data_IF_385596644741
#
_entry.id   IF_385596644741
#
_cell.length_a   1.000
_cell.length_b   1.000
_cell.length_c   1.000
_cell.angle_alpha   90.00
_cell.angle_beta   90.00
_cell.angle_gamma   90.00
#
_symmetry.space_group_name_H-M   'P 1'
#
loop_
_entity.id
_entity.type
_entity.pdbx_description
1 polymer ?
#
# COMPACT_ATOMS: atom_id res chain seq x y z
N UNK A 1 -28.73 -15.46 26.56
CA UNK A 1 -28.43 -15.78 26.50
C UNK A 1 -27.41 -16.58 24.84
N UNK A 2 -28.09 -16.89 24.08
CA UNK A 2 -28.02 -17.47 22.63
C UNK A 2 -27.21 -16.48 21.62
N UNK A 3 -27.76 -15.47 21.61
CA UNK A 3 -26.81 -14.27 21.12
C UNK A 3 -25.45 -13.75 21.07
N UNK A 4 -25.65 -13.92 22.63
CA UNK A 4 -23.75 -13.71 23.23
C UNK A 4 -22.99 -15.07 22.76
N UNK A 5 -23.43 -16.32 22.84
CA UNK A 5 -22.62 -17.20 22.37
C UNK A 5 -22.51 -17.05 20.75
N UNK A 6 -23.66 -16.92 19.68
CA UNK A 6 -23.34 -16.46 18.39
C UNK A 6 -22.25 -15.25 17.77
N UNK A 7 -21.69 -14.13 18.90
CA UNK A 7 -21.32 -13.64 19.25
C UNK A 7 -19.83 -13.31 19.32
N UNK A 8 -19.48 -14.14 20.51
CA UNK A 8 -18.89 -15.40 21.03
C UNK A 8 -18.22 -16.25 19.64
N UNK A 9 -18.79 -16.72 19.00
CA UNK A 9 -18.30 -17.24 17.64
C UNK A 9 -18.63 -17.43 16.43
N UNK A 10 -18.73 -15.71 15.86
CA UNK A 10 -18.96 -15.30 14.93
C UNK A 10 -17.85 -15.80 13.89
N UNK A 11 -16.45 -15.88 14.47
CA UNK A 11 -15.68 -16.44 13.43
C UNK A 11 -15.42 -17.28 12.55
N UNK A 12 -16.71 -18.71 12.92
CA UNK A 12 -16.83 -19.85 12.73
C UNK A 12 -18.61 -20.08 12.03
N UNK A 13 -19.01 -18.89 11.65
CA UNK A 13 -20.09 -18.99 10.82
C UNK A 13 -19.53 -19.16 9.47
N UNK A 14 -20.47 -19.83 8.88
CA UNK A 14 -20.77 -19.99 7.13
C UNK A 14 -21.74 -18.60 6.80
N UNK A 15 -21.03 -18.13 5.64
CA UNK A 15 -22.52 -17.23 4.73
C UNK A 15 -23.81 -17.47 4.49
N UNK A 16 -23.82 -18.93 3.82
CA UNK A 16 -24.62 -19.44 3.56
C UNK A 16 -26.12 -19.75 4.79
N UNK A 17 -25.13 -20.29 6.29
CA UNK A 17 -26.22 -20.62 7.30
C UNK A 17 -26.51 -18.85 7.86
N UNK A 18 -25.63 -17.68 8.00
CA UNK A 18 -26.29 -16.32 8.60
C UNK A 18 -27.27 -16.28 7.74
N UNK A 19 -27.52 -16.13 6.28
CA UNK A 19 -28.67 -15.89 5.41
C UNK A 19 -29.90 -16.73 5.77
N UNK A 20 -29.95 -17.86 6.27
CA UNK A 20 -31.41 -18.62 6.81
C UNK A 20 -32.02 -17.88 8.17
N UNK A 21 -31.20 -16.95 9.19
CA UNK A 21 -31.61 -16.84 9.94
C UNK A 21 -32.60 -14.87 9.40
N UNK A 22 -32.14 -14.78 8.48
CA UNK A 22 -32.30 -13.34 7.72
C UNK A 22 -31.43 -12.07 9.07
N UNK A 23 -31.86 -10.80 8.16
CA UNK A 23 -30.54 -9.50 8.31
C UNK A 23 -31.34 -9.33 9.66
N UNK A 24 -32.42 -10.05 10.29
CA UNK A 24 -32.78 -9.19 11.46
C UNK A 24 -31.88 -9.98 12.63
N UNK A 25 -32.00 -11.56 12.43
CA UNK A 25 -31.37 -11.45 13.79
C UNK A 25 -29.56 -11.58 13.49
N UNK A 26 -29.03 -11.26 12.02
CA UNK A 26 -27.38 -11.33 12.11
C UNK A 26 -27.29 -9.94 12.48
N UNK A 27 -28.16 -9.18 12.29
CA UNK A 27 -27.91 -7.55 12.73
C UNK A 27 -27.44 -7.01 13.78
N UNK A 28 -28.20 -7.61 14.93
CA UNK A 28 -28.12 -7.80 16.37
C UNK A 28 -26.93 -8.67 16.49
N UNK A 29 -26.40 -9.52 16.20
CA UNK A 29 -24.74 -9.76 16.16
C UNK A 29 -24.05 -9.12 16.08
N UNK A 30 -24.34 -8.68 14.55
CA UNK A 30 -23.25 -7.81 14.40
C UNK A 30 -23.07 -6.53 14.98
N UNK A 31 -24.20 -5.74 15.30
CA UNK A 31 -24.00 -4.34 15.75
C UNK A 31 -23.65 -4.86 17.24
N UNK A 32 -23.58 -5.51 18.09
CA UNK A 32 -23.12 -6.00 19.16
C UNK A 32 -21.89 -6.20 19.01
N UNK A 33 -21.18 -7.21 17.82
CA UNK A 33 -19.90 -6.84 17.99
C UNK A 33 -19.22 -5.62 17.74
N UNK A 34 -19.65 -4.88 16.79
CA UNK A 34 -19.58 -3.30 16.81
C UNK A 34 -19.33 -2.59 17.78
N UNK A 35 -20.25 -2.83 18.92
CA UNK A 35 -20.47 -2.09 20.00
C UNK A 35 -19.44 -2.59 21.27
N UNK A 36 -19.26 -3.70 21.05
CA UNK A 36 -17.89 -4.48 21.70
C UNK A 36 -16.59 -4.38 21.50
N UNK A 37 -16.50 -3.53 20.46
CA UNK A 37 -15.19 -3.74 19.16
C UNK A 37 -14.57 -5.37 19.21
N UNK A 38 -15.55 -6.19 19.26
CA UNK A 38 -15.20 -7.78 19.25
C UNK A 38 -15.25 -7.93 17.51
N UNK A 39 -15.89 -7.32 16.85
CA UNK A 39 -15.57 -7.42 14.96
C UNK A 39 -14.65 -7.80 15.02
N UNK A 40 -13.98 -8.77 14.16
CA UNK A 40 -12.85 -9.20 13.52
C UNK A 40 -12.83 -9.05 12.16
N UNK A 41 -11.85 -9.14 11.53
CA UNK A 41 -11.99 -9.31 10.45
C UNK A 41 -12.56 -10.49 9.14
N UNK A 42 -12.59 -11.37 10.09
CA UNK A 42 -12.97 -12.63 9.79
C UNK A 42 -14.51 -12.31 9.53
N UNK A 43 -15.46 -12.31 10.98
CA UNK A 43 -16.80 -11.93 11.14
C UNK A 43 -17.05 -11.05 10.32
N UNK A 44 -16.30 -9.77 10.47
CA UNK A 44 -16.71 -9.09 8.90
C UNK A 44 -17.42 -9.56 7.69
N UNK A 45 -15.99 -10.39 7.11
CA UNK A 45 -16.18 -10.81 6.07
C UNK A 45 -16.96 -11.72 5.69
N UNK A 46 -17.05 -12.58 6.82
CA UNK A 46 -18.49 -13.47 6.71
C UNK A 46 -19.70 -12.70 6.88
N UNK A 47 -20.03 -11.26 7.56
CA UNK A 47 -21.30 -10.64 7.18
C UNK A 47 -21.38 -10.08 5.91
N UNK A 48 -20.07 -9.48 5.61
CA UNK A 48 -20.33 -8.81 4.28
C UNK A 48 -20.50 -9.66 3.37
N UNK A 49 -20.27 -11.28 3.16
CA UNK A 49 -20.44 -12.20 2.32
C UNK A 49 -21.77 -13.14 2.36
N UNK A 50 -22.60 -12.34 3.39
CA UNK A 50 -24.35 -13.07 3.15
C UNK A 50 -25.00 -11.87 3.29
N UNK A 51 -24.66 -10.29 4.08
CA UNK A 51 -25.21 -9.59 3.58
C UNK A 51 -24.82 -8.32 2.90
N UNK A 52 -24.32 -8.27 1.60
CA UNK A 52 -23.56 -6.96 1.25
C UNK A 52 -24.30 -6.15 1.22
N UNK A 53 -25.35 -5.68 1.04
CA UNK A 53 -26.32 -4.21 1.02
C UNK A 53 -26.29 -3.95 2.51
N UNK A 54 -26.38 -4.42 3.60
CA UNK A 54 -26.74 -3.77 4.61
C UNK A 54 -25.00 -3.87 5.54
N UNK A 55 -24.60 -4.29 5.36
CA UNK A 55 -22.74 -4.05 5.83
C UNK A 55 -22.26 -3.33 5.13
N UNK A 56 -21.77 -2.22 6.32
CA UNK A 56 -21.17 -1.00 5.65
C UNK A 56 -19.44 -1.31 4.59
N UNK A 57 -19.89 -0.82 3.63
CA UNK A 57 -18.68 -1.29 2.49
C UNK A 57 -17.40 -0.72 2.61
N UNK A 58 -16.93 -0.10 3.74
CA UNK A 58 -15.87 0.59 4.61
C UNK A 58 -15.32 0.20 6.08
N UNK A 59 -14.88 -0.88 6.54
CA UNK A 59 -14.54 -1.18 7.66
C UNK A 59 -13.43 -0.97 7.77
N UNK A 60 -12.96 -0.13 9.38
CA UNK A 60 -11.50 -0.05 9.95
C UNK A 60 -12.03 -1.23 11.00
N UNK A 61 -9.89 -1.33 11.45
CA UNK A 61 -9.61 -2.19 12.17
C UNK A 61 -8.32 -1.91 12.62
N UNK A 62 -8.61 -1.31 14.18
CA UNK A 62 -7.21 -0.75 14.76
C UNK A 62 -6.35 -2.00 15.36
N UNK A 63 -5.32 -2.21 15.05
CA UNK A 63 -4.45 -3.31 16.11
C UNK A 63 -3.60 -2.53 16.51
N UNK A 64 -3.66 -2.23 17.97
CA UNK A 64 -3.10 -1.49 19.38
C UNK A 64 -1.44 -2.75 18.46
N UNK A 65 -0.59 -1.42 18.98
CA UNK A 65 0.96 -1.88 19.23
C UNK A 65 0.96 -3.39 20.57
N UNK A 66 2.09 -4.22 20.26
CA UNK A 66 2.85 -5.03 21.73
C UNK A 66 3.30 -3.59 22.56
N UNK A 67 2.79 -3.88 23.62
CA UNK A 67 3.42 -2.59 25.07
C UNK A 67 5.11 -2.66 25.44
N UNK A 68 5.53 -3.62 24.62
CA UNK A 68 7.00 -3.78 24.87
C UNK A 68 7.99 -4.20 23.68
N UNK A 69 7.57 -3.68 22.44
CA UNK A 69 8.22 -4.02 20.92
C UNK A 69 7.87 -3.07 20.32
N UNK A 70 9.10 -2.90 19.70
CA UNK A 70 8.86 -1.95 18.07
C UNK A 70 8.75 -2.91 17.06
N UNK A 71 8.99 -3.75 17.35
CA UNK A 71 9.01 -5.30 15.95
C UNK A 71 7.02 -5.11 15.38
N UNK A 72 6.46 -5.08 14.18
CA UNK A 72 5.79 -5.62 13.77
C UNK A 72 5.29 -6.57 14.12
N UNK A 73 4.98 -7.59 15.36
CA UNK A 73 5.00 -9.12 15.07
C UNK A 73 3.99 -9.54 14.64
N UNK A 74 2.66 -8.82 14.81
CA UNK A 74 1.50 -9.37 13.59
C UNK A 74 1.92 -8.96 12.47
N UNK A 75 2.52 -8.32 11.99
CA UNK A 75 2.25 -8.43 9.97
C UNK A 75 2.47 -9.41 9.07
N UNK A 76 3.51 -10.74 9.60
CA UNK A 76 3.20 -11.09 8.64
C UNK A 76 1.64 -12.15 8.44
N UNK A 77 1.15 -12.19 10.17
CA UNK A 77 -0.09 -12.57 10.03
C UNK A 77 -1.31 -11.86 9.48
N UNK A 78 -1.10 -10.38 9.19
CA UNK A 78 -2.17 -9.24 8.55
C UNK A 78 -1.50 -9.71 7.01
N UNK A 79 -0.31 -9.60 6.56
CA UNK A 79 -0.05 -9.76 5.62
C UNK A 79 -0.56 -11.72 4.67
N UNK A 80 -0.53 -12.35 5.84
CA UNK A 80 -0.94 -13.53 5.21
C UNK A 80 -2.95 -13.30 5.06
N UNK A 81 -3.32 -12.99 6.05
CA UNK A 81 -4.76 -12.40 6.06
C UNK A 81 -4.93 -11.57 4.68
N UNK A 82 -4.27 -10.92 4.77
CA UNK A 82 -4.89 -9.56 3.34
C UNK A 82 -4.76 -10.08 1.99
N UNK A 83 -3.76 -11.13 1.76
CA UNK A 83 -3.45 -11.82 0.46
C UNK A 83 -3.99 -13.14 0.06
N UNK A 84 -5.09 -12.92 1.08
CA UNK A 84 -6.23 -14.09 0.86
C UNK A 84 -7.59 -13.46 0.59
N UNK A 85 -7.41 -12.44 0.31
CA UNK A 85 -8.67 -11.12 0.24
C UNK A 85 -9.15 -11.23 -1.29
N UNK A 86 -10.34 -11.86 -1.74
CA UNK A 86 -10.95 -11.75 -2.97
C UNK A 86 -10.94 -10.06 -3.30
N UNK A 87 -10.36 -10.50 -5.27
CA UNK A 87 -10.94 -9.00 -5.62
C UNK A 87 -12.74 -8.61 -5.97
N UNK A 88 -13.13 -7.87 -5.58
CA UNK A 88 -12.51 -6.13 -6.01
C UNK A 88 -11.96 -5.47 -4.78
N UNK A 89 -11.85 -6.28 -3.69
CA UNK A 89 -11.38 -5.41 -2.63
C UNK A 89 -10.68 -4.17 -2.33
N UNK A 90 -10.20 -3.56 -1.54
CA UNK A 90 -9.31 -2.13 -1.55
C UNK A 90 -8.97 -2.54 -0.40
N UNK A 91 -7.45 -3.01 0.10
CA UNK A 91 -6.91 -2.81 0.95
C UNK A 91 -6.77 -0.96 1.49
N UNK A 92 -6.42 -0.37 2.59
CA UNK A 92 -5.51 0.87 3.41
C UNK A 92 -5.17 -0.03 4.40
N UNK A 93 -3.48 -0.08 3.96
CA UNK A 93 -2.83 -0.21 5.25
C UNK A 93 -2.06 0.69 6.16
N UNK A 94 -2.74 0.71 7.45
CA UNK A 94 -1.35 1.98 7.86
C UNK A 94 -1.00 1.14 9.17
N UNK A 95 0.79 1.47 8.62
CA UNK A 95 1.76 1.11 9.75
C UNK A 95 2.44 2.23 10.82
N UNK A 96 1.94 1.97 11.83
CA UNK A 96 2.70 2.99 12.63
C UNK A 96 3.67 2.68 13.45
N UNK A 97 4.82 3.52 14.34
CA UNK A 97 5.45 3.50 15.04
C UNK A 97 6.16 1.65 15.42
N UNK A 98 6.50 1.20 14.63
CA UNK A 98 7.47 -0.21 14.38
C UNK A 98 8.95 0.42 13.61
N UNK A 99 9.99 -0.30 13.98
CA UNK A 99 11.17 -0.58 13.43
C UNK A 99 10.88 -1.55 12.29
N UNK A 100 10.61 -1.11 11.37
CA UNK A 100 10.47 -1.81 9.62
C UNK A 100 11.80 -2.62 9.37
N UNK A 101 11.68 -3.44 8.90
CA UNK A 101 12.83 -4.26 8.50
C UNK A 101 12.74 -4.38 6.82
N UNK A 102 13.82 -4.97 6.13
CA UNK A 102 13.40 -4.98 5.05
C UNK A 102 12.57 -5.99 4.22
N UNK A 103 12.86 -7.48 5.31
CA UNK A 103 11.81 -8.51 5.41
C UNK A 103 10.39 -7.90 5.60
N UNK A 104 9.98 -6.77 6.17
CA UNK A 104 8.83 -6.65 6.36
C UNK A 104 8.42 -5.47 5.49
N UNK A 105 8.99 -4.52 4.74
CA UNK A 105 8.61 -4.23 4.02
C UNK A 105 8.74 -5.03 2.61
N UNK A 106 9.19 -6.10 2.36
CA UNK A 106 8.94 -6.73 1.22
C UNK A 106 7.24 -8.02 1.15
N UNK A 107 7.58 -8.26 2.54
CA UNK A 107 6.30 -8.88 2.78
C UNK A 107 4.75 -8.37 2.52
N UNK A 108 5.30 -6.94 2.24
CA UNK A 108 3.99 -5.94 1.89
C UNK A 108 3.53 -6.56 0.62
N UNK A 109 4.72 -6.78 -0.18
CA UNK A 109 4.31 -6.84 -1.87
C UNK A 109 3.17 -8.24 -1.99
N UNK A 110 2.86 -9.03 -1.12
CA UNK A 110 1.80 -10.51 -1.44
C UNK A 110 0.24 -9.44 -1.11
N UNK A 111 0.30 -8.41 -0.58
CA UNK A 111 -0.97 -8.10 -0.97
C UNK A 111 -1.51 -7.43 -2.33
N UNK A 112 -2.58 -7.78 -3.24
CA UNK A 112 -2.58 -7.68 -4.60
C UNK A 112 -4.04 -6.20 -4.18
N UNK A 113 -4.68 -6.39 -3.27
CA UNK A 113 -5.38 -5.42 -2.95
C UNK A 113 -5.04 -4.34 -2.33
N UNK A 114 -3.99 -3.91 -2.18
CA UNK A 114 -2.98 -2.92 -0.98
C UNK A 114 -3.04 -1.56 -2.16
N UNK A 115 -4.28 -0.57 -1.49
CA UNK A 115 -4.58 0.78 -2.26
C UNK A 115 -3.88 2.04 -1.89
N UNK A 116 -3.62 1.72 -0.48
CA UNK A 116 -3.15 2.77 -0.39
C UNK A 116 -2.31 2.29 1.31
N UNK A 117 -1.30 2.91 1.29
CA UNK A 117 -0.18 2.63 2.40
C UNK A 117 0.56 3.69 3.07
N UNK A 118 0.38 3.97 4.81
CA UNK A 118 0.88 4.70 5.27
C UNK A 118 2.38 4.07 6.52
N UNK A 119 3.35 4.47 5.74
CA UNK A 119 4.66 3.74 6.47
C UNK A 119 5.18 4.63 7.45
N UNK A 120 5.08 4.51 8.56
CA UNK A 120 5.96 5.50 10.13
C UNK A 120 6.49 4.44 10.48
N UNK A 121 8.01 4.86 10.32
CA UNK A 121 9.01 4.30 11.47
C UNK A 121 9.24 4.55 12.35
N UNK A 122 9.13 4.08 13.82
CA UNK A 122 10.34 4.08 14.89
C UNK A 122 11.41 4.19 15.00
N UNK A 123 12.17 5.70 15.17
CA UNK A 123 13.64 5.30 15.84
C UNK A 123 13.87 5.42 17.03
N UNK A 124 13.61 4.04 17.58
CA UNK A 124 14.60 4.40 19.11
C UNK A 124 15.80 4.43 18.75
N UNK A 125 16.87 5.39 19.44
CA UNK A 125 17.83 6.44 18.97
C UNK A 125 18.26 6.49 17.67
N UNK A 126 17.39 7.13 16.96
CA UNK A 126 17.28 8.25 15.81
C UNK A 126 17.83 7.63 14.89
N UNK A 127 18.19 5.68 14.34
CA UNK A 127 18.67 5.44 13.50
C UNK A 127 17.60 4.48 12.77
N UNK A 128 17.27 4.60 11.29
CA UNK A 128 16.40 3.52 10.40
C UNK A 128 17.57 2.48 10.19
N UNK A 129 16.60 1.20 10.32
CA UNK A 129 17.43 0.01 10.02
C UNK A 129 17.28 0.07 8.18
N UNK A 130 16.13 1.00 8.20
CA UNK A 130 15.83 1.01 6.00
C UNK A 130 17.36 1.70 5.58
N UNK A 131 17.51 0.98 5.18
CA UNK A 131 18.51 1.99 3.95
C UNK A 131 17.93 2.66 2.47
N UNK A 132 18.75 3.51 2.16
CA UNK A 132 18.35 3.65 0.79
C UNK A 132 18.44 3.00 -0.47
N UNK A 133 19.51 2.11 -0.20
CA UNK A 133 19.42 0.62 -0.72
C UNK A 133 18.42 0.20 -0.82
N UNK A 134 17.86 -0.64 0.48
CA UNK A 134 16.61 -1.32 0.66
C UNK A 134 15.41 -0.86 0.33
N UNK A 135 14.98 0.75 0.42
CA UNK A 135 14.17 0.62 0.00
C UNK A 135 14.19 1.08 -2.02
N UNK A 136 14.96 1.48 -2.78
CA UNK A 136 15.34 0.97 -4.27
C UNK A 136 14.70 -0.34 -4.06
N UNK A 137 15.93 -1.47 -3.19
CA UNK A 137 15.57 -2.73 -3.71
C UNK A 137 13.71 -2.99 -3.56
N UNK A 138 12.84 -2.28 -2.28
CA UNK A 138 12.14 -2.78 -2.18
C UNK A 138 11.12 -2.37 -4.00
N UNK A 139 11.03 -1.37 -4.20
CA UNK A 139 10.76 -0.70 -5.40
C UNK A 139 11.20 -1.54 -6.23
N UNK A 140 12.13 -2.38 -6.70
CA UNK A 140 12.61 -3.05 -8.02
C UNK A 140 12.19 -4.10 -7.31
N UNK A 141 11.92 -4.94 -6.61
CA UNK A 141 10.92 -6.24 -6.16
C UNK A 141 10.04 -6.33 -6.21
N UNK A 142 8.63 -4.73 -5.71
CA UNK A 142 7.90 -4.87 -6.20
C UNK A 142 7.84 -4.72 -7.84
N UNK A 143 8.08 -4.06 -8.43
CA UNK A 143 8.14 -3.91 -10.27
C UNK A 143 8.30 -5.30 -10.28
N UNK A 144 9.45 -6.04 -10.35
CA UNK A 144 10.21 -7.79 -10.68
C UNK A 144 8.92 -8.86 -10.19
N UNK A 145 7.98 -8.50 -8.95
CA UNK A 145 7.12 -9.76 -8.78
C UNK A 145 5.71 -9.13 -9.52
N UNK A 146 5.66 -7.61 -9.84
CA UNK A 146 4.69 -7.52 -10.29
C UNK A 146 3.24 -7.33 -9.01
N UNK A 147 3.97 -6.47 -8.11
CA UNK A 147 3.39 -6.33 -6.71
C UNK A 147 2.63 -4.99 -6.37
N UNK A 148 1.73 -4.70 -6.16
CA UNK A 148 1.42 -3.12 -5.58
C UNK A 148 0.75 -3.01 -6.45
N UNK A 149 0.20 -3.37 -7.57
CA UNK A 149 -0.45 -3.12 -8.75
C UNK A 149 -1.62 -2.09 -8.65
N UNK A 150 -2.31 -2.24 -7.49
CA UNK A 150 -3.32 -1.65 -7.21
C UNK A 150 -2.91 0.01 -5.83
N UNK A 151 -1.59 -0.26 -6.19
CA UNK A 151 -1.06 0.82 -4.88
C UNK A 151 -1.09 2.02 -5.73
N UNK A 152 -2.11 3.15 -5.37
CA UNK A 152 -2.18 4.55 -5.96
C UNK A 152 -1.83 5.47 -5.01
N UNK A 153 -1.84 5.70 -3.59
CA UNK A 153 -1.25 6.11 -2.51
C UNK A 153 -0.33 5.79 -1.67
N UNK A 154 1.19 6.03 -1.64
CA UNK A 154 1.57 5.83 -0.24
C UNK A 154 2.59 7.14 0.58
N UNK A 155 2.56 6.98 1.46
CA UNK A 155 2.99 8.06 2.57
C UNK A 155 4.33 7.45 3.61
N UNK A 156 5.55 7.77 3.45
CA UNK A 156 6.67 7.45 3.82
C UNK A 156 6.66 8.42 4.97
N UNK A 157 7.07 8.47 6.52
CA UNK A 157 7.16 9.03 7.49
C UNK A 157 8.31 8.54 8.23
N UNK A 158 9.38 9.42 8.60
CA UNK A 158 10.61 9.02 9.57
C UNK A 158 11.31 8.09 9.33
N UNK A 159 11.25 8.20 7.89
CA UNK A 159 12.57 6.90 7.22
C UNK A 159 14.02 7.08 7.12
N UNK A 160 14.19 8.69 7.26
CA UNK A 160 15.42 9.03 7.49
C UNK A 160 15.81 8.98 5.72
N UNK A 161 14.96 9.20 4.87
CA UNK A 161 15.84 8.87 3.61
C UNK A 161 15.66 9.87 2.58
N UNK A 162 16.47 10.53 2.24
CA UNK A 162 16.36 11.58 1.11
C UNK A 162 14.97 11.41 0.12
N UNK A 163 14.24 12.69 -0.20
CA UNK A 163 13.25 12.58 -1.19
C UNK A 163 13.50 12.48 -2.11
N UNK A 164 14.47 12.64 -3.33
CA UNK A 164 14.99 12.31 -4.10
C UNK A 164 15.49 10.09 -4.21
N UNK A 165 15.17 9.85 -3.26
CA UNK A 165 15.60 8.21 -3.24
C UNK A 165 14.02 7.61 -3.28
N UNK A 166 13.27 8.02 -2.07
CA UNK A 166 11.72 7.62 -1.81
C UNK A 166 11.57 7.54 -3.61
N UNK A 167 11.54 9.28 -4.23
CA UNK A 167 10.59 8.89 -5.30
C UNK A 167 11.39 8.80 -6.27
N UNK A 168 12.69 7.66 -6.54
CA UNK A 168 13.10 7.14 -7.82
C UNK A 168 13.17 5.73 -7.52
N UNK A 169 12.92 5.40 -5.99
CA UNK A 169 12.13 3.82 -5.96
C UNK A 169 10.77 3.98 -6.52
N UNK A 170 9.66 5.04 -6.07
CA UNK A 170 8.48 4.76 -6.10
C UNK A 170 8.22 4.81 -7.78
N UNK A 171 8.88 5.33 -8.46
CA UNK A 171 8.75 5.62 -9.88
C UNK A 171 8.16 3.84 -10.86
N UNK A 172 8.94 3.12 -9.55
CA UNK A 172 8.90 1.60 -10.08
C UNK A 172 7.06 0.88 -10.01
N UNK A 173 6.37 1.66 -9.40
CA UNK A 173 4.84 1.30 -9.07
C UNK A 173 4.43 1.41 -10.24
N UNK A 174 3.52 0.92 -11.14
CA UNK A 174 2.40 1.27 -12.08
C UNK A 174 1.52 2.44 -11.84
N UNK A 175 0.56 2.00 -10.66
CA UNK A 175 -0.42 2.42 -10.26
C UNK A 175 -0.54 3.93 -9.18
N UNK A 176 1.16 3.84 -8.68
CA UNK A 176 1.03 5.06 -8.26
C UNK A 176 1.17 6.24 -8.42
N UNK A 177 0.19 7.30 -7.78
CA UNK A 177 -0.06 8.73 -8.01
C UNK A 177 0.45 9.57 -7.30
N UNK A 178 0.10 9.53 -5.63
CA UNK A 178 0.38 10.10 -4.66
C UNK A 178 1.65 9.83 -4.14
N UNK A 179 2.06 10.55 -3.54
CA UNK A 179 3.25 10.22 -2.60
C UNK A 179 3.83 11.25 -1.78
N UNK A 180 3.57 11.03 -0.23
CA UNK A 180 3.49 11.96 0.84
C UNK A 180 5.40 11.42 1.05
N UNK A 181 6.16 12.23 1.64
CA UNK A 181 7.12 12.82 2.41
C UNK A 181 7.08 13.36 3.29
N UNK A 182 7.08 12.48 4.93
CA UNK A 182 7.33 13.42 6.35
C UNK A 182 8.82 12.81 6.68
N UNK A 183 9.41 14.29 7.04
CA UNK A 183 10.38 13.79 7.81
C UNK A 183 11.91 13.55 7.16
N UNK A 184 11.78 13.59 5.89
CA UNK A 184 13.06 13.70 5.04
C UNK A 184 14.12 14.33 5.46
N UNK A 185 15.02 14.26 5.71
CA UNK A 185 16.26 15.39 6.67
C UNK A 185 16.97 16.02 5.47
N UNK A 186 16.53 16.41 4.37
CA UNK A 186 17.12 16.88 2.89
C UNK A 186 16.55 18.16 2.76
N UNK A 187 17.22 19.26 2.68
CA UNK A 187 16.51 20.46 2.34
C UNK A 187 15.19 20.51 1.23
N UNK A 188 14.35 21.52 0.70
CA UNK A 188 13.19 21.87 0.54
C UNK A 188 13.80 21.80 -1.48
N UNK A 189 13.49 20.78 -1.99
CA UNK A 189 14.06 20.17 -3.40
C UNK A 189 12.81 21.80 -4.03
N UNK A 190 12.75 22.69 -4.13
CA UNK A 190 12.04 23.35 -5.03
C UNK A 190 12.43 23.18 -6.80
N UNK A 191 11.39 22.62 -7.32
CA UNK A 191 11.12 23.15 -8.48
C UNK A 191 11.78 21.60 -9.69
N UNK A 192 12.59 20.98 -9.08
CA UNK A 192 13.14 19.48 -9.38
C UNK A 192 11.97 18.30 -9.76
N UNK A 193 11.80 18.31 -10.62
CA UNK A 193 10.94 16.64 -11.23
C UNK A 193 12.07 15.70 -11.05
N UNK A 194 11.77 14.78 -10.22
CA UNK A 194 12.70 13.62 -10.18
C UNK A 194 11.45 12.40 -10.74
N UNK A 195 12.45 11.81 -11.68
CA UNK A 195 11.94 10.61 -12.19
C UNK A 195 10.71 11.07 -12.35
N UNK A 196 9.92 11.87 -12.80
CA UNK A 196 8.25 12.30 -13.59
C UNK A 196 7.41 12.18 -12.33
N UNK A 197 7.80 13.01 -11.18
CA UNK A 197 7.24 13.01 -9.77
C UNK A 197 7.29 15.19 -9.89
N UNK A 198 6.31 15.77 -9.71
CA UNK A 198 5.88 16.74 -9.55
C UNK A 198 6.14 17.47 -8.04
N UNK A 199 6.91 17.86 -7.91
CA UNK A 199 6.11 18.26 -5.97
C UNK A 199 5.04 19.16 -6.54
N UNK A 200 4.25 19.00 -5.23
CA UNK A 200 2.93 19.99 -5.45
C UNK A 200 2.38 20.77 -4.20
N UNK A 201 2.36 22.21 -4.66
CA UNK A 201 2.54 23.08 -3.65
C UNK A 201 0.85 23.44 -3.32
N UNK A 202 0.59 23.94 -1.90
CA UNK A 202 -0.34 23.74 -1.43
C UNK A 202 -1.69 24.61 -2.03
N UNK A 203 -1.60 25.09 -2.90
CA UNK A 203 -2.59 26.05 -3.81
C UNK A 203 -2.93 24.88 -4.74
N UNK A 204 -1.95 24.56 -5.45
CA UNK A 204 -2.70 23.43 -6.88
C UNK A 204 -3.15 22.09 -6.77
N UNK A 205 -2.68 21.78 -5.15
CA UNK A 205 -3.50 20.68 -5.30
C UNK A 205 -5.05 20.87 -4.17
N UNK A 206 -5.77 22.55 -4.50
CA UNK A 206 -6.50 22.91 -3.43
C UNK A 206 -6.15 22.54 -2.68
N UNK A 207 -7.63 22.84 -1.58
CA UNK A 207 -8.12 22.47 -0.25
C UNK A 207 -7.64 21.04 0.51
N UNK A 208 -7.27 20.33 -0.74
CA UNK A 208 -7.60 18.62 -0.77
C UNK A 208 -6.31 18.14 -0.10
N UNK A 209 -5.35 17.77 -0.08
CA UNK A 209 -4.58 16.65 0.02
C UNK A 209 -3.43 17.53 1.44
N UNK A 210 -3.26 18.18 1.60
CA UNK A 210 -2.73 19.21 2.91
C UNK A 210 -3.80 19.23 3.61
N UNK A 211 -5.30 19.58 3.17
CA UNK A 211 -5.98 19.84 4.17
C UNK A 211 -6.68 18.27 4.40
N UNK A 212 -7.11 17.48 3.79
CA UNK A 212 -7.33 16.14 4.19
C UNK A 212 -6.03 15.22 4.93
N UNK A 213 -4.68 15.46 5.13
CA UNK A 213 -4.02 14.67 5.60
C UNK A 213 -3.85 15.26 7.71
N UNK A 214 -3.65 17.24 7.22
CA UNK A 214 -3.20 17.89 8.72
C UNK A 214 -5.09 18.10 9.03
N UNK A 215 -5.85 17.49 8.92
CA UNK A 215 -7.20 17.95 9.53
C UNK A 215 -7.26 16.57 10.46
N UNK A 216 -7.45 17.45 12.06
CA UNK A 216 -7.59 16.34 12.96
C UNK A 216 -8.86 16.10 13.12
N UNK A 217 -10.08 15.98 12.59
CA UNK A 217 -11.11 15.62 12.68
C UNK A 217 -11.28 14.49 11.91
N UNK A 218 -10.18 14.35 11.07
CA UNK A 218 -10.78 12.96 10.00
C UNK A 218 -10.12 11.72 10.71
N UNK A 219 -10.05 10.55 10.78
CA UNK A 219 -9.83 9.44 11.01
C UNK A 219 -8.91 9.19 10.27
N UNK A 220 -7.95 7.87 10.77
CA UNK A 220 -6.32 8.03 9.55
C UNK A 220 -7.11 6.78 8.45
N UNK A 221 -8.44 6.65 8.92
CA UNK A 221 -9.08 5.47 7.49
C UNK A 221 -9.79 6.46 7.15
N UNK A 222 -10.62 7.55 7.03
CA UNK A 222 -11.13 8.61 6.40
C UNK A 222 -10.15 9.23 5.56
N UNK A 223 -8.84 9.55 5.85
CA UNK A 223 -7.59 10.53 5.14
C UNK A 223 -7.27 9.35 4.24
N UNK A 224 -6.48 8.43 4.65
CA UNK A 224 -6.46 7.01 3.50
C UNK A 224 -7.52 7.04 2.42
N UNK A 225 -8.55 7.15 2.72
CA UNK A 225 -9.68 6.99 1.72
C UNK A 225 -10.05 8.17 0.72
N UNK A 226 -9.82 9.56 1.64
CA UNK A 226 -9.98 10.63 0.52
C UNK A 226 -8.50 10.71 -0.50
N UNK A 227 -7.53 10.63 0.45
CA UNK A 227 -6.25 10.65 -0.89
C UNK A 227 -6.87 9.78 -1.59
N UNK A 228 -6.94 8.18 -1.75
CA UNK A 228 -7.06 7.52 -2.63
C UNK A 228 -8.12 7.66 -3.66
N UNK A 229 -9.25 8.25 -2.98
CA UNK A 229 -10.09 9.12 -3.96
C UNK A 229 -9.45 10.30 -4.78
N UNK A 230 -9.01 11.00 -4.06
CA UNK A 230 -8.08 12.39 -5.08
C UNK A 230 -6.92 11.90 -5.70
N UNK A 231 -6.07 10.63 -5.92
CA UNK A 231 -5.44 10.04 -6.64
C UNK A 231 -6.13 8.93 -7.33
N UNK A 232 -7.48 8.73 -7.31
CA UNK A 232 -8.14 8.24 -8.48
C UNK A 232 -8.55 9.27 -9.66
N UNK A 233 -9.56 10.38 -9.19
CA UNK A 233 -9.68 11.22 -9.80
C UNK A 233 -8.95 11.86 -10.76
N UNK A 234 -7.82 11.97 -10.45
CA UNK A 234 -6.35 12.73 -11.46
C UNK A 234 -6.30 11.67 -12.49
N UNK A 235 -6.39 10.23 -12.19
CA UNK A 235 -6.69 9.57 -13.77
C UNK A 235 -7.94 9.49 -14.06
N UNK A 236 -8.52 10.18 -14.11
CA UNK A 236 -9.87 9.79 -14.83
C UNK A 236 -10.81 8.76 -14.70
N UNK A 237 -10.34 7.67 -12.93
CA UNK A 237 -10.91 7.03 -12.97
C UNK A 237 -12.41 7.22 -12.00
N UNK A 238 -13.66 6.70 -12.06
CA UNK A 238 -14.20 6.95 -11.66
C UNK A 238 -14.22 6.28 -9.90
N UNK A 239 -15.08 7.30 -9.12
CA UNK A 239 -15.37 6.37 -7.59
C UNK A 239 -16.23 5.59 -7.86
N UNK A 240 -15.76 4.36 -8.73
CA UNK A 240 -17.05 3.45 -8.35
C UNK A 240 -16.96 2.64 -6.59
N UNK A 241 -18.24 2.62 -6.57
CA UNK A 241 -18.43 1.88 -5.00
C UNK A 241 -17.34 0.67 -4.74
N UNK A 242 -16.49 1.21 -4.81
CA UNK A 242 -15.27 -0.13 -4.24
C UNK A 242 -15.13 0.11 -2.30
N UNK A 243 -15.25 -1.50 -2.29
CA UNK A 243 -15.20 -2.09 -0.95
C UNK A 243 -14.13 -1.84 -0.38
N UNK A 244 -13.99 -1.14 0.62
CA UNK A 244 -12.57 -0.95 1.29
C UNK A 244 -12.50 -1.57 2.66
N UNK A 245 -11.17 -2.27 2.82
CA UNK A 245 -10.36 -2.74 4.24
C UNK A 245 -9.43 -1.72 5.04
N UNK A 246 -9.81 -0.88 6.06
CA UNK A 246 -8.66 0.15 6.48
C UNK A 246 -8.23 -0.29 7.62
N UNK A 247 -6.50 -0.97 7.19
CA UNK A 247 -6.23 -1.33 9.18
C UNK A 247 -5.03 -0.40 9.50
N UNK A 248 -5.18 -0.09 10.87
CA UNK A 248 -4.23 0.65 11.17
C UNK A 248 -3.56 -0.03 12.40
N UNK A 249 -1.95 -0.84 12.22
CA UNK A 249 -1.61 -1.35 13.12
C UNK A 249 -0.36 -0.44 13.91
N UNK A 250 -0.43 -0.40 14.85
CA UNK A 250 0.61 -0.02 15.91
C UNK A 250 -0.23 1.64 16.29
N UNK A 251 0.32 2.21 17.01
CA UNK A 251 -0.09 2.87 18.19
C UNK A 251 0.00 4.62 17.99
N UNK A 252 -0.77 5.16 18.40
CA UNK A 252 -0.59 6.85 17.91
C UNK A 252 0.19 7.42 19.25
N UNK A 253 1.48 7.18 18.77
CA UNK A 253 2.31 8.53 19.47
C UNK A 253 1.75 9.69 19.58
N UNK A 254 1.70 10.33 20.04
CA UNK A 254 1.28 11.97 19.99
C UNK A 254 2.51 12.56 19.02
N UNK A 255 2.55 12.12 17.91
CA UNK A 255 3.35 13.21 16.53
C UNK A 255 3.21 14.44 17.09
N UNK A 256 4.11 15.17 17.22
CA UNK A 256 3.94 16.47 16.84
C UNK A 256 3.40 16.78 15.94
N UNK A 257 2.64 17.46 15.64
CA UNK A 257 1.73 17.47 14.35
C UNK A 257 2.23 19.11 13.68
N UNK A 258 3.42 18.81 13.64
CA UNK A 258 4.18 20.25 13.25
C UNK A 258 4.95 19.95 12.10
N UNK A 259 5.43 18.75 11.71
CA UNK A 259 6.55 18.36 10.33
C UNK A 259 5.21 18.46 9.49
N UNK A 260 5.68 19.20 8.45
CA UNK A 260 5.25 19.24 6.84
C UNK A 260 5.71 18.39 6.06
N UNK A 261 4.50 17.65 5.67
CA UNK A 261 4.48 16.57 4.61
C UNK A 261 4.79 17.42 2.82
N UNK A 262 6.12 16.84 2.78
CA UNK A 262 6.43 17.03 0.81
C UNK A 262 5.76 16.04 0.08
N UNK A 263 3.99 16.77 -0.93
CA UNK A 263 3.58 16.01 -1.67
C UNK A 263 3.79 15.89 -3.09
N UNK A 264 3.94 14.80 -3.54
CA UNK A 264 4.96 14.50 -5.53
C UNK A 264 3.44 14.00 -5.76
N UNK A 265 3.06 14.01 -6.68
CA UNK A 265 2.15 13.92 -7.92
C UNK A 265 2.95 13.47 -9.29
N UNK A 266 2.21 12.28 -9.80
CA UNK A 266 2.52 11.85 -11.47
C UNK A 266 1.65 11.82 -11.56
N UNK A 267 1.62 12.00 -13.02
CA UNK A 267 0.67 12.43 -14.22
C UNK A 267 0.95 11.47 -15.16
N UNK A 268 0.10 10.22 -15.27
CA UNK A 268 0.27 8.99 -16.33
C UNK A 268 0.12 9.64 -17.78
N UNK A 269 -1.25 9.98 -17.57
CA UNK A 269 -1.41 10.52 -18.69
C UNK A 269 -0.50 11.15 -19.92
N UNK A 270 -0.04 12.32 -19.26
CA UNK A 270 1.39 13.11 -19.70
C UNK A 270 2.22 12.05 -20.90
N UNK A 271 2.76 10.97 -19.52
CA UNK A 271 3.81 10.03 -20.42
C UNK A 271 3.23 8.91 -21.55
N UNK A 272 1.79 8.53 -20.96
CA UNK A 272 1.18 8.15 -22.81
C UNK A 272 1.23 8.46 -24.16
N UNK A 273 0.78 9.75 -23.58
CA UNK A 273 1.18 10.72 -25.02
C UNK A 273 2.27 10.84 -25.62
N UNK A 274 3.53 11.11 -24.97
CA UNK A 274 4.62 11.26 -25.35
C UNK A 274 5.21 9.87 -25.99
N UNK A 275 5.12 8.65 -25.42
CA UNK A 275 5.31 7.52 -26.07
C UNK A 275 4.56 7.08 -27.46
N UNK A 276 3.31 7.91 -27.77
CA UNK A 276 2.81 7.61 -28.81
C UNK A 276 3.08 8.77 -29.94
N UNK A 277 3.69 9.70 -29.66
CA UNK A 277 4.57 10.38 -30.97
C UNK A 277 5.20 9.56 -31.90
N UNK A 278 4.58 9.34 -33.00
CA UNK A 278 5.65 8.30 -33.94
C UNK A 278 6.95 8.87 -34.45
N UNK A 279 7.87 7.63 -34.27
CA UNK A 279 9.29 8.46 -34.60
C UNK A 279 9.19 8.93 -36.39
N UNK A 280 8.91 10.04 -36.15
CA UNK A 280 8.72 10.69 -37.48
C UNK A 280 10.76 10.66 -37.88
N UNK A 281 11.18 9.76 -38.22
CA UNK A 281 11.63 9.74 -39.57
C UNK A 281 13.48 9.72 -39.05
N UNK A 282 13.34 8.51 -38.29
CA UNK A 282 14.91 8.34 -38.68
C UNK A 282 15.10 7.72 -40.05
N UNK A 283 15.64 8.78 -41.02
CA UNK A 283 16.10 8.30 -41.95
C UNK A 283 16.95 7.60 -42.41
N UNK A 284 16.84 6.33 -42.79
CA UNK A 284 17.38 4.83 -43.50
C UNK A 284 18.81 6.08 -43.41
N UNK A 285 19.45 6.12 -42.67
CA UNK A 285 21.60 6.02 -43.27
C UNK A 285 21.30 4.61 -43.75
N UNK A 286 21.99 4.36 -45.02
CA UNK A 286 22.34 3.62 -45.48
C UNK A 286 24.00 3.57 -45.17
N UNK A 287 24.77 2.02 -44.85
CA UNK A 287 26.02 2.41 -45.05
C UNK A 287 26.71 1.81 -43.35
N UNK A 288 26.92 0.84 -42.98
CA UNK A 288 27.35 0.67 -41.66
C UNK A 288 27.68 -1.10 -42.14
N UNK A 289 28.61 -2.19 -42.48
CA UNK A 289 28.85 -3.32 -42.37
C UNK A 289 29.02 -4.10 -41.06
N UNK A 290 28.13 -4.65 -40.62
CA UNK A 290 28.08 -5.39 -39.42
C UNK A 290 28.85 -6.17 -39.46
N UNK A 291 30.17 -5.91 -38.44
CA UNK A 291 30.98 -6.62 -37.36
C UNK A 291 30.21 -7.67 -36.57
N UNK A 292 30.18 -8.90 -37.00
CA UNK A 292 29.78 -10.07 -36.53
C UNK A 292 30.77 -10.38 -34.98
N UNK A 293 30.20 -9.74 -33.94
CA UNK A 293 30.73 -9.95 -32.26
C UNK A 293 30.55 -11.81 -32.16
N UNK A 294 31.47 -12.09 -32.48
CA UNK A 294 31.84 -13.91 -31.96
C UNK A 294 31.39 -14.06 -30.32
N UNK A 295 30.00 -13.90 -30.08
CA UNK A 295 29.56 -14.67 -29.09
C UNK A 295 30.84 -16.19 -28.35
N UNK A 296 31.57 -16.11 -27.39
CA UNK A 296 32.26 -17.08 -26.89
C UNK A 296 30.92 -18.18 -26.47
N UNK A 297 30.99 -19.19 -26.95
CA UNK A 297 30.20 -20.04 -26.45
C UNK A 297 30.59 -20.63 -25.19
N UNK A 298 30.04 -19.88 -23.84
CA UNK A 298 30.56 -20.16 -22.51
C UNK A 298 29.77 -21.98 -22.06
N UNK A 299 30.81 -22.83 -22.42
CA UNK A 299 30.61 -24.22 -21.64
C UNK A 299 29.31 -24.07 -21.22
N UNK A 300 28.37 -24.34 -21.16
CA UNK A 300 26.88 -25.39 -21.20
C UNK A 300 27.24 -25.91 -20.17
N UNK A 301 27.22 -26.04 -18.32
CA UNK A 301 27.71 -27.43 -18.08
C UNK A 301 26.11 -28.10 -17.45
N UNK A 302 25.76 -29.17 -18.56
CA UNK A 302 24.95 -30.10 -18.38
C UNK A 302 24.15 -30.03 -16.67
N UNK A 303 22.98 -29.28 -16.35
CA UNK A 303 22.60 -29.43 -15.18
C UNK A 303 22.17 -31.43 -14.90
N UNK A 304 22.57 -32.28 -15.44
CA UNK A 304 22.26 -34.08 -15.46
C UNK A 304 23.55 -34.52 -14.58
N UNK A 305 24.65 -33.67 -14.47
CA UNK A 305 26.09 -34.00 -13.60
C UNK A 305 25.64 -33.72 -11.88
N UNK A 306 24.59 -33.00 -11.47
CA UNK A 306 24.44 -32.06 -10.28
C UNK A 306 23.73 -33.42 -9.28
N UNK A 307 23.03 -34.44 -10.15
CA UNK A 307 22.06 -35.21 -9.56
C UNK A 307 22.42 -36.72 -8.62
N UNK A 308 23.72 -36.83 -9.27
CA UNK A 308 24.79 -38.04 -8.68
C UNK A 308 24.84 -38.23 -6.84
N UNK A 309 24.71 -37.17 -6.81
CA UNK A 309 25.89 -36.49 -5.02
C UNK A 309 24.63 -37.21 -4.03
N UNK A 310 23.25 -38.05 -4.34
CA UNK A 310 22.73 -38.74 -2.72
C UNK A 310 22.45 -40.45 -3.26
N UNK A 311 23.87 -40.48 -2.07
CA UNK A 311 23.69 -42.13 -2.24
C UNK A 311 24.42 -41.44 -0.75
#
# INVERSE_FOLDING_TARGET
MALRSCAFHADFFEPETLQWGGWHYASRIYHHLLTTEALTYNSWAIFQAAYPADINPHQHFHIPPSTHTYAPTLLPSLTSRLSNLSHPLITHLCIRNFALTFTDLTSLLCIPTLGALVLEQARPGGLSEITSRHFLDFARAAREKGGLQRLRVLVVCDFGLGKGVVLRGMSGFPALRLVGVVNSKTSVMHGEDVAGWRCVEEDELGKGVNGVWNASYLTSEKKMQDLYGLAGARGGEREGGERSVSITYGGGMGRSMHEATAWFVRDHAVQAEEMKKPEVGQQRVEGGVAKKRKIRTGKQMDVGSFLGAFK
#
